data_IF_530070410113
#
_entry.id   IF_530070410113
#
_cell.length_a   1.000
_cell.length_b   1.000
_cell.length_c   1.000
_cell.angle_alpha   90.00
_cell.angle_beta   90.00
_cell.angle_gamma   90.00
#
_symmetry.space_group_name_H-M   'P 1'
#
loop_
_entity.id
_entity.type
_entity.pdbx_description
1 polymer ?
#
# COMPACT_ATOMS: atom_id res chain seq x y z
N UNK A 1 -0.60 18.13 5.23
CA UNK A 1 -2.39 17.86 5.98
C UNK A 1 -3.03 17.02 5.71
N UNK A 2 -3.42 15.51 4.59
CA UNK A 2 -4.08 14.72 4.61
C UNK A 2 -4.11 13.66 5.70
N UNK A 3 -2.91 13.47 6.30
CA UNK A 3 -2.78 12.73 7.49
C UNK A 3 -3.59 13.52 8.75
N UNK A 4 -3.49 14.69 9.07
CA UNK A 4 -4.17 15.21 10.47
C UNK A 4 -5.44 15.42 9.79
N UNK A 5 -6.26 15.57 8.63
CA UNK A 5 -7.63 15.43 8.59
C UNK A 5 -7.91 13.68 8.38
N UNK A 6 -6.74 13.05 8.56
CA UNK A 6 -7.45 11.75 8.23
C UNK A 6 -7.39 11.31 10.22
N UNK A 7 -6.41 11.59 10.95
CA UNK A 7 -6.62 11.03 12.44
C UNK A 7 -7.34 12.11 13.08
N UNK A 8 -7.65 13.35 12.55
CA UNK A 8 -8.96 13.81 13.32
C UNK A 8 -10.16 13.10 13.31
N UNK A 9 -10.15 12.74 11.84
CA UNK A 9 -11.72 11.92 11.67
C UNK A 9 -11.60 10.66 12.45
N UNK A 10 -10.39 10.18 12.50
CA UNK A 10 -10.70 8.47 13.48
C UNK A 10 -10.90 9.17 14.94
N UNK A 11 -9.92 10.39 15.71
CA UNK A 11 -10.19 10.32 16.76
C UNK A 11 -11.22 11.03 16.97
N UNK A 12 -12.16 11.68 16.46
CA UNK A 12 -13.52 12.18 16.51
C UNK A 12 -14.28 11.87 15.63
N UNK A 13 -15.27 10.51 15.63
CA UNK A 13 -16.26 10.15 14.51
C UNK A 13 -17.11 11.50 14.37
N UNK A 14 -18.01 10.98 15.69
CA UNK A 14 -18.86 12.06 16.11
C UNK A 14 -19.17 13.44 15.95
N UNK A 15 -18.07 14.06 15.89
CA UNK A 15 -18.03 15.57 15.12
C UNK A 15 -18.17 15.89 13.97
N UNK A 16 -17.79 14.36 13.31
CA UNK A 16 -18.37 14.19 11.18
C UNK A 16 -19.41 14.29 11.47
N UNK A 17 -19.89 13.11 12.32
CA UNK A 17 -21.30 12.70 12.11
C UNK A 17 -22.74 13.59 12.28
N UNK A 18 -21.82 14.83 12.60
CA UNK A 18 -23.15 16.22 12.91
C UNK A 18 -23.92 16.19 13.99
N UNK A 19 -23.36 15.24 15.10
CA UNK A 19 -24.13 15.20 16.43
C UNK A 19 -23.67 16.52 17.04
N UNK A 20 -24.08 17.77 17.21
CA UNK A 20 -23.58 19.09 18.23
C UNK A 20 -23.66 18.61 19.49
N UNK A 21 -22.61 18.00 20.28
CA UNK A 21 -22.55 18.13 21.94
C UNK A 21 -22.25 19.58 22.20
N UNK A 22 -22.62 20.58 22.60
CA UNK A 22 -22.84 21.57 23.38
C UNK A 22 -21.82 21.05 24.23
N UNK A 23 -20.10 21.33 24.48
CA UNK A 23 -19.22 21.49 25.26
C UNK A 23 -18.63 22.26 25.49
N UNK A 24 -18.61 23.10 26.58
CA UNK A 24 -17.81 23.74 26.97
C UNK A 24 -16.55 23.91 26.67
N UNK A 25 -15.70 24.46 25.69
CA UNK A 25 -14.67 24.51 25.57
C UNK A 25 -13.51 24.63 27.10
N UNK A 26 -13.40 23.48 27.56
CA UNK A 26 -12.69 24.41 28.71
C UNK A 26 -10.82 24.53 28.62
N UNK A 27 -10.36 24.18 27.50
CA UNK A 27 -9.03 24.47 27.22
C UNK A 27 -8.89 24.02 25.24
N UNK A 28 -7.76 25.29 24.58
CA UNK A 28 -7.76 24.01 23.65
C UNK A 28 -6.50 23.27 23.51
N UNK A 29 -7.15 21.79 23.02
CA UNK A 29 -5.49 20.87 22.80
C UNK A 29 -4.94 21.26 20.95
N UNK A 30 -3.36 21.61 21.36
CA UNK A 30 -2.58 21.39 20.17
C UNK A 30 -1.64 19.95 20.65
N UNK A 31 -1.51 19.81 18.95
CA UNK A 31 -1.25 18.40 18.46
C UNK A 31 0.46 19.30 17.78
N UNK A 32 1.31 19.24 17.87
CA UNK A 32 2.34 19.85 17.22
C UNK A 32 3.09 18.97 16.21
N UNK A 33 3.66 19.11 15.31
CA UNK A 33 4.67 17.87 14.46
C UNK A 33 5.85 18.84 14.23
N UNK A 34 6.79 18.09 14.40
CA UNK A 34 8.13 18.37 14.20
C UNK A 34 8.86 17.74 13.28
N UNK A 35 9.59 17.76 12.29
CA UNK A 35 10.02 16.48 11.01
C UNK A 35 11.70 17.97 11.07
N UNK A 36 12.69 16.97 11.06
CA UNK A 36 13.87 17.18 10.83
C UNK A 36 14.09 17.18 9.28
N UNK A 37 14.12 15.82 8.23
CA UNK A 37 13.95 16.27 7.27
C UNK A 37 12.31 16.36 6.10
N UNK A 38 11.98 17.51 5.25
CA UNK A 38 10.96 18.09 4.83
C UNK A 38 10.53 17.51 3.29
N UNK A 39 11.22 16.55 3.21
CA UNK A 39 11.03 15.23 1.87
C UNK A 39 9.17 14.89 2.75
N UNK A 40 7.97 15.42 2.41
CA UNK A 40 7.15 15.04 1.89
C UNK A 40 6.37 14.42 0.88
N UNK A 41 7.17 14.64 -0.35
CA UNK A 41 6.51 14.43 -1.89
C UNK A 41 7.49 13.31 -2.09
N UNK A 42 8.21 12.67 -1.97
CA UNK A 42 9.11 11.05 -1.97
C UNK A 42 8.07 10.20 -1.37
N UNK A 43 8.51 8.95 -2.00
CA UNK A 43 8.16 7.64 -1.72
C UNK A 43 9.06 7.06 -0.58
N UNK A 44 8.48 6.35 0.40
CA UNK A 44 8.73 5.63 1.14
C UNK A 44 9.94 4.66 0.81
N UNK A 45 11.34 4.63 1.45
CA UNK A 45 12.25 3.64 0.57
C UNK A 45 13.02 2.55 2.07
N UNK A 46 13.40 2.00 1.37
CA UNK A 46 13.54 0.27 3.08
C UNK A 46 14.57 1.45 4.08
N UNK A 47 15.66 2.03 3.63
CA UNK A 47 16.22 3.19 4.71
C UNK A 47 15.19 4.20 5.29
N UNK A 48 13.99 4.15 4.95
CA UNK A 48 13.22 5.64 5.37
C UNK A 48 13.33 5.39 6.99
N UNK A 49 13.86 6.42 7.71
CA UNK A 49 13.47 6.25 9.43
C UNK A 49 11.82 6.39 9.50
N UNK A 50 11.97 5.52 10.31
CA UNK A 50 10.23 5.30 10.98
C UNK A 50 10.39 6.03 12.60
N UNK A 51 11.36 6.29 13.18
CA UNK A 51 11.36 6.69 14.48
C UNK A 51 10.41 7.81 14.96
N UNK A 52 9.91 8.20 15.80
CA UNK A 52 9.65 9.40 16.47
C UNK A 52 9.47 9.79 18.42
N UNK A 53 9.64 10.15 18.28
CA UNK A 53 9.27 10.31 20.17
C UNK A 53 7.88 11.31 19.70
N UNK A 54 6.89 10.90 20.76
CA UNK A 54 5.59 11.44 21.13
C UNK A 54 5.59 11.83 22.62
N UNK A 55 5.47 13.23 23.06
CA UNK A 55 5.30 13.60 24.18
C UNK A 55 3.80 14.15 24.66
N UNK A 56 3.02 13.81 25.93
CA UNK A 56 2.00 14.48 25.63
C UNK A 56 1.70 14.80 27.21
N UNK A 57 1.33 16.55 27.31
CA UNK A 57 1.15 17.10 28.36
C UNK A 57 -0.13 17.76 28.72
N UNK A 58 -0.32 18.73 29.80
CA UNK A 58 -1.23 19.36 29.95
C UNK A 58 -1.98 20.46 28.76
N UNK A 59 -2.59 20.13 27.73
CA UNK A 59 -2.92 21.36 27.05
C UNK A 59 -2.02 20.92 25.94
N UNK A 60 -1.25 19.81 25.46
CA UNK A 60 -0.10 19.74 24.28
C UNK A 60 0.38 18.42 23.99
N UNK A 61 0.17 18.00 22.90
CA UNK A 61 0.71 16.70 22.31
C UNK A 61 2.24 17.27 21.31
N UNK A 62 2.98 16.78 21.04
CA UNK A 62 4.29 16.71 19.97
C UNK A 62 4.71 15.59 19.43
N UNK A 63 4.85 15.50 18.32
CA UNK A 63 4.79 13.79 17.49
C UNK A 63 6.36 14.40 16.76
N UNK A 64 7.87 14.33 17.20
CA UNK A 64 8.90 14.94 16.43
C UNK A 64 9.16 13.70 16.04
N UNK A 65 9.73 13.72 14.36
CA UNK A 65 10.58 12.74 13.83
C UNK A 65 11.10 12.60 13.01
N UNK A 66 12.53 12.22 12.64
CA UNK A 66 13.41 12.19 11.55
C UNK A 66 13.02 12.68 10.00
N UNK A 67 12.27 12.02 9.90
CA UNK A 67 11.05 12.05 8.56
C UNK A 67 9.82 12.29 8.34
N UNK A 68 8.97 12.29 7.77
CA UNK A 68 7.75 12.18 7.47
C UNK A 68 7.25 10.92 7.93
N UNK A 69 7.59 9.73 7.69
CA UNK A 69 7.27 8.50 7.78
C UNK A 69 6.87 8.21 9.19
N UNK A 70 7.88 8.85 10.37
CA UNK A 70 8.32 8.54 11.90
C UNK A 70 7.29 9.61 12.50
N UNK A 71 6.33 10.13 11.70
CA UNK A 71 5.37 11.38 11.86
C UNK A 71 3.96 10.80 12.06
N UNK A 72 3.64 9.81 10.86
CA UNK A 72 2.95 9.23 10.08
C UNK A 72 2.66 7.76 11.54
N UNK A 73 3.73 7.20 11.81
CA UNK A 73 3.47 6.29 13.18
C UNK A 73 3.24 6.73 14.19
N UNK A 74 3.89 7.79 14.76
CA UNK A 74 3.63 8.94 16.06
C UNK A 74 2.09 9.11 15.84
N UNK A 75 1.68 9.95 14.80
CA UNK A 75 -0.06 10.15 14.84
C UNK A 75 -1.32 8.88 14.89
N UNK A 76 -0.58 7.25 14.04
CA UNK A 76 -1.34 6.28 14.60
C UNK A 76 -1.17 6.00 16.16
N UNK A 77 -0.34 6.08 17.13
CA UNK A 77 -0.11 5.55 18.40
C UNK A 77 -0.92 6.87 19.35
N UNK A 78 -0.66 8.21 19.05
CA UNK A 78 -1.19 9.36 19.65
C UNK A 78 -2.73 9.20 19.25
N UNK A 79 -3.30 8.40 18.39
CA UNK A 79 -4.81 7.77 18.21
C UNK A 79 -5.29 7.00 18.87
N UNK A 80 -4.53 6.18 19.16
CA UNK A 80 -4.92 5.12 20.06
C UNK A 80 -4.32 5.34 21.93
N UNK A 81 -3.42 7.01 22.44
CA UNK A 81 -3.57 7.08 23.38
C UNK A 81 -5.38 7.78 24.21
N UNK A 82 -5.92 8.25 22.80
CA UNK A 82 -7.17 9.08 23.22
C UNK A 82 -8.36 8.27 23.33
N UNK A 83 -9.15 8.85 24.38
CA UNK A 83 -10.34 7.51 25.12
C UNK A 83 -11.04 8.24 25.17
N UNK A 84 -12.62 7.76 25.35
CA UNK A 84 -13.79 8.34 25.87
C UNK A 84 -14.03 7.78 27.13
N UNK A 85 -14.65 8.65 27.89
CA UNK A 85 -15.49 8.54 29.13
C UNK A 85 -16.94 7.90 28.80
N UNK A 86 -17.40 7.63 30.27
CA UNK A 86 -18.88 7.00 29.50
C UNK A 86 -19.83 8.59 29.16
N UNK A 87 -19.35 9.72 29.62
CA UNK A 87 -19.79 10.71 28.73
C UNK A 87 -19.86 11.27 27.79
N UNK A 88 -18.70 10.34 26.75
CA UNK A 88 -18.37 10.95 25.48
C UNK A 88 -17.13 12.11 25.77
N UNK A 89 -16.81 12.63 26.99
CA UNK A 89 -16.02 13.56 26.91
C UNK A 89 -14.04 12.43 26.14
N UNK A 90 -13.62 13.81 25.52
CA UNK A 90 -12.05 12.51 25.17
C UNK A 90 -11.28 13.48 26.39
N UNK A 91 -10.24 12.22 26.72
CA UNK A 91 -9.17 12.12 27.57
C UNK A 91 -7.55 11.74 26.80
N UNK A 92 -6.65 12.18 27.09
CA UNK A 92 -5.65 11.34 27.04
C UNK A 92 -4.95 11.85 28.11
N UNK A 93 -4.07 10.90 28.34
CA UNK A 93 -3.18 10.61 29.64
C UNK A 93 -1.48 11.65 29.34
N UNK A 94 -1.39 12.21 30.15
CA UNK A 94 0.78 12.60 30.14
C UNK A 94 1.22 11.64 30.10
N UNK A 95 2.01 11.62 28.70
CA UNK A 95 2.99 10.34 28.50
C UNK A 95 4.16 10.52 27.48
N UNK A 96 4.95 9.89 27.68
CA UNK A 96 6.51 10.43 26.93
C UNK A 96 6.85 8.76 26.14
N UNK A 97 6.85 8.76 25.17
CA UNK A 97 7.27 7.57 23.99
C UNK A 97 8.08 7.74 22.96
N UNK A 98 9.02 6.88 23.28
CA UNK A 98 10.31 7.04 21.98
C UNK A 98 10.14 5.41 21.40
N UNK A 99 9.26 5.59 20.28
CA UNK A 99 9.26 4.01 19.46
C UNK A 99 10.19 4.43 17.62
N UNK A 100 10.56 3.01 17.44
CA UNK A 100 10.92 2.82 16.41
C UNK A 100 10.95 1.44 15.99
N UNK A 101 11.05 0.82 14.73
CA UNK A 101 11.20 -0.37 13.79
C UNK A 101 12.40 -1.30 13.95
N UNK A 102 11.90 -2.35 14.99
CA UNK A 102 13.25 -3.52 14.50
C UNK A 102 13.09 -4.03 13.54
N UNK A 103 12.74 -4.10 13.08
CA UNK A 103 12.71 -4.36 11.16
C UNK A 103 12.10 -3.53 10.26
N UNK A 104 13.03 -3.04 8.96
CA UNK A 104 12.51 -2.10 7.98
C UNK A 104 11.11 -2.38 7.27
N UNK A 105 11.96 -3.90 6.57
CA UNK A 105 10.58 -4.34 5.89
C UNK A 105 9.52 -5.08 6.82
N UNK A 106 8.26 -5.09 6.77
CA UNK A 106 7.28 -5.13 7.28
C UNK A 106 5.80 -4.92 6.48
N UNK A 107 5.98 -6.28 5.80
CA UNK A 107 5.14 -6.75 4.62
C UNK A 107 3.61 -7.34 4.83
N UNK A 108 2.73 -6.91 3.67
CA UNK A 108 1.36 -7.94 3.62
C UNK A 108 1.71 -8.01 2.28
N UNK A 109 0.84 -9.24 2.18
CA UNK A 109 1.32 -10.06 0.66
C UNK A 109 -0.49 -9.51 0.25
N UNK A 110 -0.88 -9.18 -1.10
CA UNK A 110 -2.25 -9.36 -1.45
C UNK A 110 -2.14 -9.91 -2.92
N UNK A 111 -2.88 -11.11 -3.46
CA UNK A 111 -3.17 -11.73 -4.53
C UNK A 111 -4.53 -11.38 -4.68
N UNK A 112 -4.20 -11.01 -6.03
CA UNK A 112 -5.28 -10.00 -6.50
C UNK A 112 -5.47 -11.09 -8.35
N UNK A 113 -4.74 -11.92 -8.31
CA UNK A 113 -4.91 -12.77 -9.58
C UNK A 113 -6.13 -14.02 -9.52
N UNK A 114 -5.58 -14.98 -8.34
CA UNK A 114 -6.88 -15.89 -8.02
C UNK A 114 -8.04 -15.43 -7.66
N UNK A 115 -8.55 -14.35 -6.97
CA UNK A 115 -9.45 -13.16 -7.31
C UNK A 115 -9.10 -11.98 -7.42
N UNK A 116 -10.38 -11.68 -8.00
CA UNK A 116 -9.75 -9.75 -8.47
C UNK A 116 -10.49 -9.23 -7.20
N UNK A 117 -9.66 -8.27 -6.79
CA UNK A 117 -10.92 -7.23 -5.42
C UNK A 117 -10.53 -5.98 -5.99
N UNK A 118 -11.48 -5.53 -5.73
CA UNK A 118 -12.20 -4.05 -6.06
C UNK A 118 -10.94 -3.28 -5.44
N UNK A 119 -10.40 -1.86 -6.01
CA UNK A 119 -9.51 -1.22 -5.68
C UNK A 119 -9.95 -0.74 -4.04
N UNK A 120 -11.62 -0.34 -3.92
CA UNK A 120 -11.80 0.16 -2.90
C UNK A 120 -11.52 -0.63 -1.79
N UNK A 121 -11.41 -2.18 -1.61
CA UNK A 121 -11.16 -3.25 -0.79
C UNK A 121 -9.18 -3.22 -0.60
N UNK A 122 -8.82 -2.92 -1.77
CA UNK A 122 -7.02 -2.78 -2.02
C UNK A 122 -6.89 -1.45 -1.16
N UNK A 123 -7.55 -0.05 -0.93
CA UNK A 123 -7.21 1.06 0.04
C UNK A 123 -8.00 1.25 1.16
N UNK A 124 -8.67 -0.17 1.25
CA UNK A 124 -9.18 -0.13 3.32
C UNK A 124 -8.21 -1.02 3.55
N UNK A 125 -7.29 -2.10 3.25
CA UNK A 125 -5.93 -3.04 3.64
C UNK A 125 -4.97 -2.19 3.80
N UNK A 126 -5.12 -0.93 3.17
CA UNK A 126 -4.00 -0.19 3.32
C UNK A 126 -4.05 0.83 4.16
N UNK A 127 -5.41 1.00 4.61
CA UNK A 127 -5.91 1.69 5.86
C UNK A 127 -5.29 1.07 7.20
N UNK A 128 -5.77 -0.49 7.07
CA UNK A 128 -5.83 -0.95 8.03
C UNK A 128 -3.73 -1.64 8.41
N UNK A 129 -3.60 -1.51 7.55
CA UNK A 129 -1.80 -2.01 7.49
C UNK A 129 -1.21 -0.62 8.07
N UNK A 130 -1.61 1.11 7.98
CA UNK A 130 -1.64 2.00 8.56
C UNK A 130 -1.38 1.87 10.02
N UNK A 131 -2.63 1.68 10.60
CA UNK A 131 -2.98 1.65 11.48
C UNK A 131 -2.07 0.07 12.81
N UNK A 132 -1.84 -0.73 11.69
CA UNK A 132 -0.56 -1.50 12.42
C UNK A 132 0.37 -0.92 12.03
N UNK A 133 0.86 -0.11 11.81
CA UNK A 133 2.38 0.44 11.23
C UNK A 133 2.86 -0.78 10.22
N UNK A 134 2.37 -1.39 9.66
CA UNK A 134 2.82 -1.99 8.12
C UNK A 134 3.44 -1.19 7.11
N UNK A 135 4.88 -1.56 6.12
CA UNK A 135 5.42 -0.55 5.55
C UNK A 135 5.70 -0.94 4.41
N UNK A 136 5.21 -2.30 3.92
CA UNK A 136 5.02 -2.97 2.47
C UNK A 136 4.08 -3.64 2.13
N UNK A 137 3.38 -3.23 0.72
CA UNK A 137 1.58 -3.79 0.20
C UNK A 137 2.95 -4.61 -0.84
N UNK A 138 2.95 -6.10 -0.46
CA UNK A 138 3.25 -6.71 -1.77
C UNK A 138 2.60 -6.95 -2.62
N UNK A 139 2.27 -6.64 -3.65
CA UNK A 139 0.81 -6.89 -4.44
C UNK A 139 1.12 -7.73 -5.54
N UNK A 140 1.09 -8.77 -5.32
CA UNK A 140 1.13 -10.52 -5.96
C UNK A 140 -0.10 -9.88 -7.16
N UNK A 141 0.15 -8.89 -8.44
CA UNK A 141 -1.29 -8.82 -9.21
C UNK A 141 -1.38 -9.75 -10.33
N UNK A 142 -0.30 -10.37 -10.73
CA UNK A 142 -0.82 -11.47 -11.64
C UNK A 142 -0.81 -12.92 -11.17
N UNK A 143 -1.51 -13.87 -11.72
CA UNK A 143 -0.59 -15.55 -11.53
C UNK A 143 -1.31 -16.60 -13.12
N UNK A 144 -1.42 -17.42 -12.44
CA UNK A 144 -1.99 -18.71 -13.70
C UNK A 144 -3.74 -18.28 -14.06
N UNK A 145 -4.41 -17.98 -13.10
CA UNK A 145 -5.87 -17.81 -12.85
C UNK A 145 -5.96 -16.22 -13.70
N UNK A 146 -5.66 -15.47 -13.47
CA UNK A 146 -5.92 -14.58 -14.40
C UNK A 146 -4.52 -13.00 -14.63
N UNK A 147 -4.76 -12.10 -15.09
CA UNK A 147 -3.97 -11.71 -15.59
C UNK A 147 -4.76 -9.90 -15.57
N UNK A 148 -4.73 -8.93 -14.39
CA UNK A 148 -5.63 -8.23 -14.14
C UNK A 148 -4.98 -7.14 -14.73
N UNK A 149 -3.55 -6.77 -14.36
CA UNK A 149 -2.95 -5.47 -14.94
C UNK A 149 -2.94 -5.54 -16.01
N UNK A 150 -3.46 -4.15 -16.39
CA UNK A 150 -3.44 -3.37 -17.49
C UNK A 150 -2.34 -2.66 -18.40
N UNK A 151 -1.50 -3.47 -19.03
CA UNK A 151 -0.08 -3.30 -19.48
C UNK A 151 -0.18 -1.92 -20.36
N UNK A 152 0.27 -0.92 -21.15
CA UNK A 152 0.51 -0.41 -21.84
C UNK A 152 1.01 -0.77 -22.99
N UNK A 153 1.90 -1.49 -22.87
CA UNK A 153 3.22 -1.70 -23.97
C UNK A 153 2.64 -3.24 -24.14
N UNK A 154 1.43 -4.15 -23.57
CA UNK A 154 0.86 -4.87 -24.29
C UNK A 154 -0.46 -5.29 -23.57
N UNK A 155 -1.51 -4.34 -24.25
CA UNK A 155 -2.89 -4.37 -24.08
C UNK A 155 -3.19 -5.81 -24.17
N UNK A 156 -2.89 -6.76 -24.87
CA UNK A 156 -3.64 -7.92 -25.29
C UNK A 156 -3.72 -8.83 -23.85
N UNK A 157 -2.46 -8.35 -22.82
CA UNK A 157 -2.23 -9.30 -21.62
C UNK A 157 -3.71 -9.16 -20.33
N UNK A 158 -4.62 -8.16 -20.11
CA UNK A 158 -5.38 -7.90 -19.53
C UNK A 158 -6.60 -8.10 -20.55
N UNK A 159 -6.51 -7.46 -21.82
CA UNK A 159 -7.64 -7.61 -22.83
C UNK A 159 -8.10 -9.46 -22.88
N UNK A 160 -7.29 -10.38 -22.71
CA UNK A 160 -6.95 -11.70 -22.91
C UNK A 160 -7.59 -12.57 -21.55
N UNK A 161 -6.46 -12.05 -20.81
CA UNK A 161 -6.09 -12.64 -19.17
C UNK A 161 -6.82 -12.48 -17.83
N UNK A 162 -7.45 -11.14 -17.81
CA UNK A 162 -8.61 -10.99 -16.92
C UNK A 162 -9.58 -11.56 -16.88
N UNK A 163 -10.28 -11.81 -15.38
CA UNK A 163 -11.67 -12.35 -15.69
C UNK A 163 -13.10 -12.05 -16.21
N UNK A 164 -12.84 -10.19 -16.54
CA UNK A 164 -13.13 -9.66 -17.11
C UNK A 164 -12.62 -8.55 -17.99
N UNK A 165 -12.51 -8.03 -19.26
CA UNK A 165 -12.08 -7.43 -20.29
C UNK A 165 -12.14 -5.66 -19.89
N UNK A 166 -12.95 -5.54 -18.59
CA UNK A 166 -13.39 -4.12 -18.04
C UNK A 166 -13.50 -3.96 -16.97
N UNK A 167 -14.51 -5.12 -16.04
CA UNK A 167 -14.79 -4.80 -14.74
C UNK A 167 -13.56 -5.06 -13.42
N UNK A 168 -12.68 -6.26 -14.32
CA UNK A 168 -11.98 -7.11 -13.19
C UNK A 168 -10.28 -6.51 -13.34
N UNK A 169 -10.18 -5.56 -14.26
CA UNK A 169 -8.71 -5.08 -14.59
C UNK A 169 -8.50 -3.91 -13.68
N UNK A 170 -7.19 -4.03 -13.25
CA UNK A 170 -5.90 -2.52 -12.75
C UNK A 170 -5.73 -1.88 -13.90
N UNK A 171 -6.26 -0.53 -14.21
CA UNK A 171 -6.33 0.49 -15.09
C UNK A 171 -4.72 0.79 -14.36
N UNK A 172 -4.15 1.78 -15.62
CA UNK A 172 -3.30 2.70 -14.84
C UNK A 172 -3.02 3.90 -14.23
N UNK A 173 -4.81 4.26 -14.41
CA UNK A 173 -5.11 5.24 -12.99
C UNK A 173 -5.52 4.52 -11.61
N UNK A 174 -6.12 3.25 -11.81
CA UNK A 174 -6.21 2.39 -10.52
C UNK A 174 -4.38 2.28 -9.58
N UNK A 175 -3.69 1.48 -10.55
CA UNK A 175 -2.31 1.34 -10.25
C UNK A 175 -1.92 2.86 -9.21
N UNK A 176 -1.91 3.69 -10.29
CA UNK A 176 -1.62 5.26 -9.62
C UNK A 176 -2.34 5.87 -8.72
N UNK A 177 -3.37 5.29 -8.39
CA UNK A 177 -4.68 5.51 -7.15
C UNK A 177 -3.61 4.71 -5.77
N UNK A 178 -3.29 3.08 -6.04
CA UNK A 178 -3.24 2.59 -4.98
C UNK A 178 -1.80 2.94 -4.40
N UNK A 179 -0.66 3.26 -5.20
CA UNK A 179 0.49 3.65 -5.31
C UNK A 179 0.44 5.05 -4.42
N UNK A 180 0.21 5.97 -4.97
CA UNK A 180 -0.65 7.25 -4.10
C UNK A 180 -1.18 7.07 -3.01
N UNK A 181 -2.01 6.11 -2.42
CA UNK A 181 -2.65 6.34 -1.42
C UNK A 181 -1.86 5.30 -0.26
N UNK A 182 -1.13 4.50 -0.77
CA UNK A 182 -0.27 3.61 0.00
C UNK A 182 0.95 4.77 0.60
N UNK A 183 1.85 5.92 -0.41
CA UNK A 183 2.30 6.79 -0.34
C UNK A 183 1.65 7.72 1.66
N UNK A 184 1.19 8.22 0.96
CA UNK A 184 0.16 8.74 2.10
C UNK A 184 -0.01 8.55 3.17
N UNK A 185 0.12 6.58 3.35
CA UNK A 185 0.56 6.07 5.11
C UNK A 185 1.77 5.56 5.23
N UNK A 186 2.67 6.24 4.53
CA UNK A 186 4.12 5.43 4.39
C UNK A 186 4.20 4.43 4.19
N UNK A 187 3.50 3.62 2.88
CA UNK A 187 3.88 2.12 2.61
C UNK A 187 4.35 2.41 1.06
N UNK A 188 5.18 1.15 0.81
CA UNK A 188 5.62 0.79 -0.28
C UNK A 188 4.71 -0.10 -1.07
N UNK A 189 4.37 0.49 -2.39
CA UNK A 189 4.18 -0.70 -3.23
C UNK A 189 5.38 -1.38 -3.94
N UNK A 190 5.29 -2.76 -3.73
CA UNK A 190 5.55 -3.96 -3.98
C UNK A 190 5.41 -4.34 -4.83
N UNK A 191 5.46 -4.63 -6.54
CA UNK A 191 4.71 -4.95 -7.53
C UNK A 191 5.47 -6.45 -7.58
N UNK A 192 4.76 -7.50 -7.84
CA UNK A 192 5.06 -8.83 -7.93
C UNK A 192 5.18 -9.19 -9.42
N UNK A 193 5.47 -9.88 -10.25
CA UNK A 193 5.17 -10.65 -11.69
C UNK A 193 5.88 -11.77 -11.51
N UNK A 194 5.55 -12.60 -10.67
CA UNK A 194 6.44 -14.64 -10.96
C UNK A 194 6.06 -15.06 -12.45
N UNK A 195 7.46 -15.82 -12.56
CA UNK A 195 8.22 -15.76 -13.64
C UNK A 195 9.11 -16.91 -13.35
N UNK A 196 9.68 -18.40 -13.65
CA UNK A 196 8.61 -18.47 -15.11
C UNK A 196 7.37 -19.07 -14.75
N UNK A 197 6.91 -19.87 -13.45
CA UNK A 197 5.85 -20.35 -13.09
C UNK A 197 4.69 -19.58 -13.40
N UNK A 198 3.44 -19.98 -12.77
CA UNK A 198 2.78 -19.16 -12.79
C UNK A 198 2.24 -18.19 -13.47
N UNK A 199 2.37 -18.50 -14.82
CA UNK A 199 2.20 -17.58 -15.66
C UNK A 199 1.14 -18.37 -17.28
N UNK A 200 0.32 -19.50 -16.69
CA UNK A 200 -0.69 -19.82 -17.47
C UNK A 200 -1.80 -18.45 -18.61
N UNK A 201 -1.67 -17.17 -18.21
CA UNK A 201 -2.29 -16.41 -18.97
C UNK A 201 -1.76 -15.46 -19.58
N UNK A 202 0.17 -15.26 -19.35
CA UNK A 202 0.76 -14.81 -19.71
C UNK A 202 0.74 -15.56 -20.82
N UNK A 203 0.39 -17.00 -21.07
CA UNK A 203 0.49 -17.63 -22.21
C UNK A 203 -0.13 -17.67 -24.12
N UNK A 204 -1.10 -16.30 -23.46
CA UNK A 204 -1.69 -15.54 -24.93
C UNK A 204 -0.70 -15.16 -25.49
N UNK A 205 0.22 -14.59 -25.32
CA UNK A 205 1.40 -14.39 -26.39
C UNK A 205 2.30 -15.06 -26.82
N UNK A 206 2.56 -16.27 -27.11
CA UNK A 206 3.01 -17.88 -27.23
C UNK A 206 4.29 -17.83 -26.96
N UNK A 207 5.01 -17.58 -25.47
CA UNK A 207 5.68 -17.83 -24.39
C UNK A 207 5.95 -18.94 -23.73
N UNK A 208 5.22 -19.80 -23.89
CA UNK A 208 4.78 -20.78 -22.45
C UNK A 208 5.67 -21.83 -23.93
N UNK A 209 5.93 -22.98 -22.82
CA UNK A 209 6.66 -24.57 -22.97
C UNK A 209 5.09 -24.85 -23.55
N UNK A 210 5.09 -25.68 -24.26
CA UNK A 210 4.12 -26.85 -24.96
C UNK A 210 4.56 -28.09 -24.54
N UNK A 211 3.74 -28.68 -23.87
CA UNK A 211 3.73 -29.94 -23.41
C UNK A 211 3.61 -31.04 -23.99
N UNK A 212 4.42 -31.98 -24.00
CA UNK A 212 4.23 -32.99 -25.17
C UNK A 212 3.46 -34.32 -24.46
N UNK A 213 3.99 -34.68 -23.21
CA UNK A 213 3.58 -35.53 -21.83
C UNK A 213 1.89 -34.77 -22.10
N UNK A 214 1.32 -36.60 -22.38
CA UNK A 214 -0.42 -36.54 -22.23
C UNK A 214 -0.83 -35.76 -20.41
N UNK A 215 -1.80 -35.01 -20.62
CA UNK A 215 -2.45 -34.56 -22.11
C UNK A 215 -1.57 -33.84 -22.40
N UNK A 216 -1.95 -33.99 -24.33
CA UNK A 216 -0.98 -33.16 -25.08
C UNK A 216 -1.46 -32.31 -25.39
N UNK A 217 -1.17 -31.00 -25.66
CA UNK A 217 -1.53 -29.56 -25.97
C UNK A 217 -1.66 -28.60 -24.99
N UNK A 218 -1.80 -28.71 -23.43
CA UNK A 218 -1.69 -28.17 -22.43
C UNK A 218 -0.03 -27.02 -22.24
N UNK A 219 0.33 -25.85 -22.05
CA UNK A 219 1.20 -25.08 -21.73
C UNK A 219 1.62 -25.29 -19.83
N UNK A 220 3.05 -25.50 -20.35
CA UNK A 220 3.82 -25.17 -19.08
C UNK A 220 4.28 -24.03 -18.38
N UNK A 221 5.67 -23.66 -18.12
CA UNK A 221 6.01 -22.14 -17.65
C UNK A 221 6.62 -21.61 -18.92
N UNK A 222 6.67 -20.32 -18.66
CA UNK A 222 7.40 -19.56 -19.70
C UNK A 222 8.72 -20.09 -20.29
N UNK A 223 8.64 -20.43 -21.82
CA UNK A 223 9.67 -20.77 -22.51
C UNK A 223 10.67 -20.60 -22.07
N UNK A 224 12.20 -20.67 -21.86
CA UNK A 224 13.76 -19.87 -21.90
C UNK A 224 14.41 -20.31 -22.72
N UNK A 225 14.25 -21.14 -23.94
CA UNK A 225 14.74 -21.42 -24.91
C UNK A 225 14.34 -20.17 -26.35
N UNK A 226 13.34 -19.26 -25.92
CA UNK A 226 12.91 -18.62 -27.17
C UNK A 226 13.44 -17.08 -26.99
N UNK A 227 14.04 -16.46 -27.86
CA UNK A 227 14.77 -14.81 -27.67
C UNK A 227 13.79 -14.05 -27.91
N UNK A 228 12.15 -14.30 -28.10
CA UNK A 228 11.60 -13.62 -27.59
C UNK A 228 11.39 -13.48 -26.38
N UNK A 229 11.51 -14.67 -25.54
CA UNK A 229 10.83 -14.65 -24.09
C UNK A 229 11.56 -13.49 -23.28
N UNK A 230 12.74 -12.89 -23.51
CA UNK A 230 13.41 -12.21 -22.70
C UNK A 230 13.46 -11.22 -23.53
N UNK A 231 12.76 -10.86 -24.45
CA UNK A 231 12.90 -9.28 -25.35
C UNK A 231 11.24 -9.18 -24.59
N UNK A 232 9.97 -10.13 -24.61
CA UNK A 232 9.47 -9.41 -23.78
C UNK A 232 9.39 -9.36 -22.70
N UNK A 233 9.94 -9.95 -21.77
CA UNK A 233 10.09 -9.29 -20.21
C UNK A 233 10.95 -8.22 -20.33
N UNK A 234 12.22 -7.80 -20.86
CA UNK A 234 12.47 -6.77 -21.40
C UNK A 234 11.59 -5.73 -21.01
N UNK A 235 11.04 -5.59 -21.88
CA UNK A 235 10.05 -4.65 -22.39
C UNK A 235 8.67 -4.62 -21.47
N UNK A 236 8.19 -5.57 -20.82
CA UNK A 236 6.92 -5.55 -19.51
C UNK A 236 8.33 -4.74 -18.56
N UNK A 237 9.11 -5.35 -17.83
CA UNK A 237 9.52 -4.81 -16.76
C UNK A 237 9.79 -3.50 -16.42
N UNK A 238 10.44 -2.70 -17.98
CA UNK A 238 10.55 -1.59 -18.26
C UNK A 238 9.62 -1.14 -18.00
N UNK A 239 8.83 -1.43 -18.35
CA UNK A 239 7.12 -0.67 -17.72
C UNK A 239 6.58 -0.78 -16.58
N UNK A 240 7.12 -1.88 -16.03
CA UNK A 240 6.57 -2.31 -14.24
C UNK A 240 7.89 -0.95 -13.42
N UNK A 241 8.85 -1.04 -13.48
CA UNK A 241 9.73 0.28 -13.22
C UNK A 241 9.49 1.36 -13.41
N UNK A 242 8.98 1.36 -14.73
CA UNK A 242 8.41 3.14 -14.67
C UNK A 242 6.90 3.63 -14.59
N UNK A 243 6.65 2.33 -13.93
CA UNK A 243 5.12 2.31 -12.62
C UNK A 243 4.62 2.54 -11.55
N UNK A 244 5.95 1.69 -11.15
CA UNK A 244 6.07 1.55 -9.64
C UNK A 244 7.14 1.98 -9.22
N UNK A 245 6.85 2.66 -8.34
CA UNK A 245 8.20 3.91 -8.22
C UNK A 245 9.38 2.80 -6.72
N UNK A 246 8.46 1.94 -6.42
CA UNK A 246 9.53 1.18 -5.71
C UNK A 246 10.98 0.63 -6.34
N UNK A 247 11.94 0.92 -5.35
CA UNK A 247 13.46 0.31 -5.74
C UNK A 247 13.29 -0.91 -5.83
N UNK A 248 12.13 -2.00 -5.49
CA UNK A 248 12.32 -3.69 -6.01
C UNK A 248 10.83 -3.77 -6.51
N UNK A 249 11.55 -4.92 -7.18
CA UNK A 249 10.28 -5.37 -8.30
C UNK A 249 10.30 -7.18 -7.57
N UNK A 250 9.49 -7.77 -6.88
CA UNK A 250 9.30 -9.03 -6.70
C UNK A 250 9.48 -10.05 -8.22
N UNK A 251 10.27 -11.11 -8.71
CA UNK A 251 10.32 -11.38 -9.82
C UNK A 251 9.55 -13.05 -9.19
N UNK A 252 8.68 -13.43 -8.38
CA UNK A 252 7.62 -14.80 -8.14
C UNK A 252 9.32 -15.47 -6.56
#
# INVERSE_FOLDING_TARGET
DAAFIRYHRLIFPDHTAGRRYYHMINSLFTVEISVDHQDCEGYPQEDSSERYNLSVSAGHASVNAESVWGVLRGLETFSQLVYQDDFGTHFVNRTDIEDSTQFQYRGLLLDTSRHYLPVPVILKTLDAMAYSKFNVFHWHIVDDPSFPYQSRTFPNLSNKGAFHPVSHVYTQSDVKRVISYARMRGIRVLPEFDSPGHTNFWGRVKLLTRCHLHPSGTFGPVNPALPSTYQFMASLFKEVASVFPDSYIHLG
#
